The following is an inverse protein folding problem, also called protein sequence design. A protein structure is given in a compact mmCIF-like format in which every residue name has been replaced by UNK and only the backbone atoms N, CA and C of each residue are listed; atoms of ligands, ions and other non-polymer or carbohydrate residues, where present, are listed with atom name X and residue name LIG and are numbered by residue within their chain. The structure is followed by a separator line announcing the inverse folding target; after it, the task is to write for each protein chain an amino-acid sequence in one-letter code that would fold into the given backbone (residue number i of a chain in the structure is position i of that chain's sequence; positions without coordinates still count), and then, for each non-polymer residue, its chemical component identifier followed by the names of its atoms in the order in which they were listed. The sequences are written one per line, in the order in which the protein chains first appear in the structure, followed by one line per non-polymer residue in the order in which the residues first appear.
data_IF_939561021510
#
_entry.id   IF_939561021510
#
_cell.length_a   1.000
_cell.length_b   1.000
_cell.length_c   1.000
_cell.angle_alpha   90.00
_cell.angle_beta   90.00
_cell.angle_gamma   90.00
#
_symmetry.space_group_name_H-M   'P 1'
#
loop_
_entity.id
_entity.type
_entity.pdbx_description
1 polymer ?
#
# COMPACT_ATOMS: atom_id res chain seq x y z
N UNK A 1 11.40 13.55 -10.76
CA UNK A 1 11.31 13.21 -12.18
C UNK A 1 12.67 12.28 -11.88
N UNK A 2 13.22 11.78 -11.17
CA UNK A 2 14.19 10.32 -11.59
C UNK A 2 13.57 8.82 -11.27
N UNK A 3 12.43 8.98 -10.31
CA UNK A 3 11.45 7.91 -9.85
C UNK A 3 10.74 7.49 -11.25
N UNK A 4 10.12 8.30 -11.64
CA UNK A 4 8.90 7.91 -12.71
C UNK A 4 9.59 7.45 -13.88
N UNK A 5 11.47 7.70 -14.26
CA UNK A 5 11.84 7.55 -15.44
C UNK A 5 12.72 6.22 -14.81
N UNK A 6 13.08 6.20 -14.00
CA UNK A 6 13.90 4.71 -13.64
C UNK A 6 12.29 3.40 -13.38
N UNK A 7 10.89 3.71 -12.75
CA UNK A 7 9.81 2.75 -13.81
C UNK A 7 9.77 3.11 -15.64
N UNK A 8 9.95 3.90 -15.99
CA UNK A 8 9.34 4.11 -17.75
C UNK A 8 10.67 3.31 -18.21
N UNK A 9 12.18 3.38 -17.88
CA UNK A 9 12.72 2.65 -18.21
C UNK A 9 12.82 0.99 -17.94
N UNK A 10 12.35 0.54 -16.60
CA UNK A 10 12.56 -1.04 -16.16
C UNK A 10 11.35 -1.58 -17.01
N UNK A 11 10.33 -1.38 -16.87
CA UNK A 11 8.99 -1.33 -17.65
C UNK A 11 9.55 -1.38 -19.23
N UNK A 12 9.88 -0.53 -20.07
CA UNK A 12 10.22 -0.45 -21.29
C UNK A 12 11.07 -1.41 -22.21
N UNK A 13 11.65 -1.86 -20.92
CA UNK A 13 12.85 -3.43 -20.65
C UNK A 13 12.35 -4.42 -21.54
N UNK A 14 10.83 -4.59 -20.82
CA UNK A 14 9.57 -5.91 -20.92
C UNK A 14 8.65 -4.77 -22.44
N UNK A 15 8.67 -4.48 -22.87
CA UNK A 15 7.75 -3.07 -23.66
C UNK A 15 6.36 -3.16 -23.52
N UNK A 16 6.71 -2.80 -22.22
CA UNK A 16 5.26 -1.95 -20.94
C UNK A 16 5.56 -0.34 -20.94
N UNK A 17 4.54 -0.11 -21.32
CA UNK A 17 4.11 1.68 -20.74
C UNK A 17 3.93 2.24 -19.74
N UNK A 18 4.54 3.01 -18.88
CA UNK A 18 4.42 3.18 -18.14
C UNK A 18 3.07 4.80 -17.31
N UNK A 19 2.31 4.97 -16.86
CA UNK A 19 2.04 6.02 -16.35
C UNK A 19 1.72 6.68 -15.45
N UNK A 20 2.56 8.18 -14.84
CA UNK A 20 2.53 7.91 -13.47
C UNK A 20 1.46 9.07 -13.07
N UNK A 21 0.97 8.55 -11.96
CA UNK A 21 -0.20 9.24 -11.32
C UNK A 21 0.35 9.45 -10.13
N UNK A 22 0.01 10.70 -9.27
CA UNK A 22 0.29 11.21 -8.20
C UNK A 22 -1.00 11.35 -7.24
N UNK A 23 -1.46 11.09 -6.17
CA UNK A 23 -2.58 10.80 -5.26
C UNK A 23 -2.14 11.77 -4.15
N UNK A 24 -3.42 12.21 -3.48
CA UNK A 24 -3.52 13.21 -2.37
C UNK A 24 -4.39 12.38 -1.67
N UNK A 25 -4.30 12.00 -0.08
CA UNK A 25 -5.40 11.39 0.36
C UNK A 25 -6.81 11.81 0.11
N UNK A 26 -7.08 13.40 -0.27
CA UNK A 26 -8.33 14.10 -0.71
C UNK A 26 -8.40 13.30 -1.91
N UNK A 27 -8.04 13.13 -2.61
CA UNK A 27 -8.04 11.58 -3.72
C UNK A 27 -8.98 10.98 -4.05
N UNK A 28 -8.70 10.22 -2.68
CA UNK A 28 -9.28 9.39 -2.73
C UNK A 28 -10.73 9.39 -1.64
N UNK A 29 -10.91 10.03 -0.63
CA UNK A 29 -11.84 10.11 0.28
C UNK A 29 -12.80 11.48 -0.50
N UNK A 30 -12.40 12.05 -1.14
CA UNK A 30 -13.69 13.22 -2.30
C UNK A 30 -14.31 12.50 -3.06
N UNK A 31 -15.56 12.34 -3.41
CA UNK A 31 -16.24 11.07 -4.17
C UNK A 31 -16.08 11.54 -5.68
N UNK A 32 -15.60 13.01 -5.71
CA UNK A 32 -15.63 13.67 -7.11
C UNK A 32 -14.12 13.20 -7.24
N UNK A 33 -12.93 13.34 -6.78
CA UNK A 33 -11.66 13.32 -6.72
C UNK A 33 -11.89 11.74 -7.23
N UNK A 34 -12.05 10.89 -6.22
CA UNK A 34 -12.15 9.31 -6.34
C UNK A 34 -12.63 9.07 -7.69
N UNK A 35 -13.35 9.23 -8.40
CA UNK A 35 -14.21 8.97 -9.53
C UNK A 35 -12.94 9.00 -10.42
N UNK A 36 -12.82 10.09 -10.77
CA UNK A 36 -11.53 10.71 -11.40
C UNK A 36 -10.46 10.12 -11.44
N UNK A 37 -9.63 9.42 -10.50
CA UNK A 37 -8.77 9.08 -10.14
C UNK A 37 -8.52 7.52 -11.12
N UNK A 38 -10.01 7.38 -10.79
CA UNK A 38 -10.66 5.89 -10.90
C UNK A 38 -10.62 5.70 -12.60
N UNK A 39 -11.27 6.56 -13.14
CA UNK A 39 -11.44 6.85 -14.22
C UNK A 39 -9.62 7.22 -15.37
N UNK A 40 -9.07 7.55 -14.85
CA UNK A 40 -7.57 7.78 -15.05
C UNK A 40 -7.21 6.57 -15.19
N UNK A 41 -6.48 5.36 -13.95
CA UNK A 41 -6.30 4.18 -13.78
C UNK A 41 -6.96 3.77 -14.52
N UNK A 42 -7.87 3.69 -14.94
CA UNK A 42 -9.14 2.65 -15.79
C UNK A 42 -8.45 2.85 -17.43
N UNK A 43 -8.50 4.13 -17.96
CA UNK A 43 -8.00 4.39 -19.13
C UNK A 43 -6.52 3.67 -19.57
N UNK A 44 -5.39 4.31 -18.45
CA UNK A 44 -4.02 3.72 -18.44
C UNK A 44 -4.10 2.17 -18.91
N UNK A 45 -4.93 1.04 -17.68
CA UNK A 45 -4.57 -0.31 -18.32
C UNK A 45 -5.96 -0.74 -19.51
N UNK A 46 -6.35 0.07 -19.93
CA UNK A 46 -7.38 -0.49 -21.23
C UNK A 46 -6.37 0.26 -22.31
N UNK A 47 -5.12 0.62 -22.08
CA UNK A 47 -4.04 1.44 -22.94
C UNK A 47 -3.19 0.53 -22.50
N UNK A 48 -3.29 -0.66 -21.98
CA UNK A 48 -2.19 -1.50 -21.33
C UNK A 48 -0.91 -1.25 -20.84
N UNK A 49 -1.07 0.17 -20.13
CA UNK A 49 0.22 0.85 -19.63
C UNK A 49 -0.05 0.10 -18.30
N UNK A 50 1.24 0.57 -17.52
CA UNK A 50 1.61 0.00 -16.03
C UNK A 50 1.20 1.39 -15.35
N UNK A 51 -0.18 1.82 -13.83
CA UNK A 51 0.09 3.13 -13.43
C UNK A 51 0.80 2.98 -12.64
N UNK A 52 1.95 3.63 -12.32
CA UNK A 52 2.81 4.27 -11.53
C UNK A 52 2.09 5.59 -10.57
N UNK A 53 1.87 5.24 -8.98
CA UNK A 53 1.21 5.76 -8.27
C UNK A 53 2.51 5.88 -6.92
N UNK A 54 2.16 7.48 -6.56
CA UNK A 54 3.03 7.80 -5.52
C UNK A 54 1.99 8.61 -4.67
N UNK A 55 2.11 9.44 -3.47
CA UNK A 55 1.56 10.37 -2.96
C UNK A 55 2.09 11.52 -3.58
N UNK A 56 0.99 12.51 -3.64
CA UNK A 56 1.72 13.19 -3.66
C UNK A 56 1.92 14.72 -3.13
N UNK A 57 3.29 14.50 -2.27
CA UNK A 57 3.80 15.19 -1.09
C UNK A 57 4.06 16.50 -0.99
N UNK A 58 3.90 17.17 -2.75
CA UNK A 58 3.92 18.84 -2.57
C UNK A 58 2.58 19.29 -2.29
N UNK A 59 1.79 19.09 -2.13
CA UNK A 59 0.39 19.27 -2.42
C UNK A 59 -0.03 19.17 -0.47
N UNK A 60 0.06 17.52 -0.67
CA UNK A 60 -0.71 16.94 0.78
C UNK A 60 0.34 18.04 1.99
N UNK A 61 -0.78 18.83 2.48
CA UNK A 61 -0.45 19.31 3.96
C UNK A 61 -0.53 18.39 5.05
N UNK A 62 0.43 18.63 5.93
CA UNK A 62 0.38 17.62 7.12
C UNK A 62 -0.47 17.01 7.89
N UNK A 63 -1.57 17.41 7.53
CA UNK A 63 -2.61 17.18 8.29
C UNK A 63 -3.58 16.10 7.10
N UNK A 64 -3.52 16.56 5.77
CA UNK A 64 -4.12 15.64 4.87
C UNK A 64 -2.87 14.40 3.82
N UNK A 65 -1.80 14.19 4.65
CA UNK A 65 -0.89 13.05 4.33
C UNK A 65 -1.32 11.62 4.72
N UNK A 66 -1.36 10.64 3.52
CA UNK A 66 -0.81 9.20 4.40
C UNK A 66 -0.39 8.27 4.96
N UNK A 67 0.84 9.27 5.28
CA UNK A 67 2.56 9.33 5.90
C UNK A 67 3.09 7.68 6.22
N UNK A 68 2.31 6.98 4.76
CA UNK A 68 2.89 5.84 4.35
C UNK A 68 2.24 5.57 3.43
N UNK A 69 2.81 4.73 2.38
CA UNK A 69 2.40 4.19 1.19
C UNK A 69 1.52 3.28 1.17
N UNK A 70 1.18 2.04 2.33
CA UNK A 70 0.61 1.00 2.58
C UNK A 70 -1.02 1.53 2.58
N UNK A 71 -1.44 2.50 3.07
CA UNK A 71 -2.75 2.82 3.15
C UNK A 71 -3.06 3.27 1.58
N UNK A 72 -2.09 4.19 1.18
CA UNK A 72 -2.41 4.49 -0.51
C UNK A 72 -2.86 3.30 -1.08
N UNK A 73 -1.75 2.40 -1.06
CA UNK A 73 -1.83 1.15 -1.78
C UNK A 73 -3.29 0.32 -1.84
N UNK A 74 -3.70 0.29 -0.48
CA UNK A 74 -5.19 -0.30 -0.18
C UNK A 74 -6.25 0.56 -0.64
N UNK A 75 -5.87 1.54 -0.40
CA UNK A 75 -6.99 2.55 -1.19
C UNK A 75 -7.23 2.36 -2.65
N UNK A 76 -6.04 2.51 -3.45
CA UNK A 76 -6.23 2.29 -4.45
C UNK A 76 -6.87 1.21 -4.68
N UNK A 77 -6.23 -0.38 -4.35
CA UNK A 77 -6.74 -1.55 -4.24
C UNK A 77 -8.31 -1.48 -4.26
N UNK A 78 -9.16 -0.65 -3.13
CA UNK A 78 -10.38 -0.57 -3.21
C UNK A 78 -10.86 -0.32 -4.11
N UNK A 79 -10.64 1.16 -4.88
CA UNK A 79 -10.91 1.98 -5.95
C UNK A 79 -10.82 1.36 -7.09
N UNK A 80 -9.98 0.09 -7.46
CA UNK A 80 -10.03 -0.36 -8.54
C UNK A 80 -10.77 -1.73 -8.46
N UNK A 81 -11.14 -2.01 -6.98
CA UNK A 81 -11.70 -3.24 -6.70
C UNK A 81 -11.14 -4.56 -7.09
N UNK A 82 -9.92 -4.43 -7.13
CA UNK A 82 -8.94 -5.50 -6.91
C UNK A 82 -8.93 -6.50 -6.31
N UNK A 83 -8.80 -7.71 -7.08
CA UNK A 83 -8.66 -9.20 -6.15
C UNK A 83 -7.69 -9.23 -5.18
N UNK A 84 -6.65 -8.72 -4.99
CA UNK A 84 -5.58 -8.42 -4.30
C UNK A 84 -4.69 -7.56 -4.50
N UNK A 85 -4.06 -6.91 -2.86
CA UNK A 85 -3.33 -6.08 -2.45
C UNK A 85 -1.79 -7.17 -2.19
N UNK A 86 -0.43 -6.94 -2.96
CA UNK A 86 0.50 -6.92 -2.58
C UNK A 86 1.48 -6.39 -2.07
N UNK A 87 1.47 -6.16 -0.89
CA UNK A 87 2.81 -5.08 -0.06
C UNK A 87 4.46 -5.93 -0.11
N UNK A 88 4.91 -5.72 -0.78
CA UNK A 88 6.76 -6.43 -0.59
C UNK A 88 7.28 -5.32 0.34
N UNK A 89 7.50 -6.33 1.25
CA UNK A 89 8.15 -5.36 2.65
C UNK A 89 9.90 -6.05 2.30
N UNK A 90 10.70 -5.44 3.68
CA UNK A 90 11.77 -6.19 4.49
C UNK A 90 11.39 -7.32 5.29
N UNK A 91 10.36 -7.23 5.89
CA UNK A 91 9.74 -8.54 6.17
C UNK A 91 8.50 -9.12 5.36
N UNK A 92 9.19 -10.47 5.81
CA UNK A 92 8.33 -11.93 5.01
C UNK A 92 6.70 -11.63 5.83
N UNK A 93 6.46 -10.74 6.53
CA UNK A 93 4.89 -11.16 6.95
C UNK A 93 4.75 -10.89 8.66
N UNK A 94 3.29 -11.19 8.69
CA UNK A 94 3.25 -10.54 10.30
C UNK A 94 3.70 -12.20 11.37
N UNK A 95 4.47 -11.30 12.43
CA UNK A 95 4.72 -12.95 13.57
C UNK A 95 3.88 -11.95 14.53
N UNK A 96 4.05 -13.03 15.86
CA UNK A 96 3.48 -12.91 17.19
C UNK A 96 4.03 -12.01 17.99
N UNK A 97 5.21 -11.57 17.57
CA UNK A 97 6.34 -10.75 18.15
C UNK A 97 7.20 -10.24 17.54
N UNK A 98 8.30 -9.42 17.49
CA UNK A 98 8.89 -8.85 16.27
C UNK A 98 10.38 -10.01 16.55
N UNK A 99 10.85 -10.67 14.90
CA UNK A 99 11.61 -11.70 15.24
C UNK A 99 13.16 -11.39 15.45
N UNK A 100 13.17 -10.14 15.40
CA UNK A 100 14.13 -10.25 15.31
C UNK A 100 14.70 -8.88 16.77
N UNK A 101 13.68 -9.37 17.96
CA UNK A 101 13.95 -8.78 19.40
C UNK A 101 13.53 -10.45 20.04
N UNK A 102 12.58 -11.12 19.34
CA UNK A 102 12.19 -12.23 20.00
C UNK A 102 12.31 -13.32 19.14
N UNK A 103 13.15 -14.73 20.23
CA UNK A 103 13.63 -15.43 19.09
C UNK A 103 12.43 -16.88 19.14
N UNK A 104 11.39 -16.50 20.34
CA UNK A 104 9.92 -17.52 20.04
C UNK A 104 8.76 -17.02 19.12
N UNK A 105 9.25 -15.68 18.63
CA UNK A 105 8.59 -15.37 17.59
C UNK A 105 8.14 -16.23 16.38
N UNK A 106 6.66 -16.48 16.18
CA UNK A 106 6.22 -17.24 15.33
C UNK A 106 5.64 -16.69 14.43
N UNK A 107 5.81 -17.33 13.03
CA UNK A 107 5.21 -16.35 11.85
C UNK A 107 3.85 -17.04 11.80
N UNK A 108 3.11 -15.77 11.24
CA UNK A 108 1.52 -16.17 11.12
C UNK A 108 1.35 -16.30 9.97
N UNK A 109 0.88 -17.38 8.96
CA UNK A 109 0.94 -17.14 7.50
C UNK A 109 -0.74 -17.11 6.85
N UNK A 110 -1.56 -16.79 7.78
CA UNK A 110 -3.08 -16.80 7.25
C UNK A 110 -3.80 -15.94 8.30
N UNK A 111 -4.19 -14.73 8.28
CA UNK A 111 -5.00 -13.71 9.23
C UNK A 111 -6.16 -13.74 9.13
N UNK A 112 -7.26 -14.22 9.09
CA UNK A 112 -8.74 -14.15 8.91
C UNK A 112 -9.76 -12.84 9.23
N UNK A 113 -8.72 -12.90 10.39
CA UNK A 113 -9.29 -11.22 10.66
C UNK A 113 -8.61 -10.58 11.44
N UNK A 114 -8.33 -8.92 10.92
CA UNK A 114 -7.54 -7.90 11.98
C UNK A 114 -8.40 -8.25 13.33
N UNK A 115 -7.97 -8.79 14.50
CA UNK A 115 -8.63 -8.50 15.73
C UNK A 115 -7.60 -7.47 16.56
N UNK A 116 -8.20 -6.99 18.06
CA UNK A 116 -7.30 -6.38 18.58
C UNK A 116 -5.89 -6.92 18.98
N UNK A 117 -6.12 -8.34 18.97
CA UNK A 117 -4.96 -8.56 19.49
C UNK A 117 -4.14 -9.09 18.81
N UNK A 118 -4.36 -9.09 17.23
CA UNK A 118 -3.48 -9.07 15.97
C UNK A 118 -2.83 -7.72 15.79
N UNK A 119 -3.90 -6.48 16.59
CA UNK A 119 -3.22 -5.24 16.42
C UNK A 119 -2.09 -5.15 17.37
N UNK A 120 -2.38 -5.74 18.48
CA UNK A 120 -1.43 -5.71 19.24
C UNK A 120 -0.07 -6.33 19.50
N UNK A 121 0.11 -7.22 18.23
CA UNK A 121 1.09 -7.76 17.61
C UNK A 121 2.79 -6.80 16.94
N UNK A 122 1.54 -5.37 16.07
CA UNK A 122 2.31 -4.97 15.75
C UNK A 122 2.61 -3.36 16.37
N UNK A 123 2.25 -3.67 17.59
CA UNK A 123 2.95 -2.03 18.39
C UNK A 123 3.42 -3.15 19.90
N UNK A 124 4.06 -3.95 19.84
CA UNK A 124 5.12 -4.05 20.52
C UNK A 124 6.99 -3.48 19.81
N UNK A 125 6.70 -3.17 18.24
CA UNK A 125 7.81 -2.94 17.83
C UNK A 125 7.58 -1.61 17.56
N UNK A 126 7.73 -0.27 18.57
CA UNK A 126 7.70 1.17 18.56
C UNK A 126 9.23 1.29 18.78
N UNK A 127 10.02 1.44 17.95
CA UNK A 127 10.70 3.42 18.09
C UNK A 127 9.94 3.96 16.95
N UNK A 128 9.76 5.26 17.65
CA UNK A 128 9.37 6.74 17.06
C UNK A 128 9.70 6.67 15.59
N UNK A 129 10.57 6.67 15.41
CA UNK A 129 11.41 7.11 13.91
C UNK A 129 11.02 5.83 12.92
N UNK A 130 10.58 4.78 12.73
CA UNK A 130 9.99 3.81 11.70
C UNK A 130 8.43 4.54 11.04
N UNK A 131 8.46 5.41 9.56
CA UNK A 131 7.73 5.86 9.44
C UNK A 131 7.14 4.52 8.51
N UNK A 132 6.47 3.82 8.76
CA UNK A 132 6.26 2.70 7.93
C UNK A 132 6.53 1.87 9.08
N UNK A 133 5.56 0.23 9.05
CA UNK A 133 5.93 -0.31 9.82
C UNK A 133 4.81 -1.37 10.10
N UNK A 134 4.61 -2.68 10.94
CA UNK A 134 3.58 -3.82 11.00
C UNK A 134 2.39 -2.93 11.36
N UNK A 135 2.34 -1.76 11.76
CA UNK A 135 1.00 -1.23 12.36
C UNK A 135 0.21 -0.58 11.19
N UNK A 136 0.96 -0.20 10.26
CA UNK A 136 0.73 0.87 8.88
C UNK A 136 0.06 -0.48 8.11
N UNK A 137 1.21 -1.62 7.63
CA UNK A 137 0.41 -2.85 7.20
C UNK A 137 -0.90 -3.30 7.59
N UNK A 138 -1.11 -3.89 8.71
CA UNK A 138 -2.38 -4.08 9.59
C UNK A 138 -3.66 -2.86 9.44
N UNK A 139 -3.28 -1.67 9.34
CA UNK A 139 -3.90 -0.70 8.63
C UNK A 139 -4.59 -0.59 7.43
N UNK A 140 -3.49 -0.87 6.41
CA UNK A 140 -4.21 -1.19 5.27
C UNK A 140 -5.26 -2.51 4.83
N UNK A 141 -4.39 -3.71 5.30
CA UNK A 141 -4.98 -4.63 5.88
C UNK A 141 -6.50 -4.64 6.06
N UNK A 142 -6.76 -3.40 6.59
CA UNK A 142 -8.32 -3.25 7.43
C UNK A 142 -9.28 -2.56 6.02
N UNK A 143 -8.52 -1.60 5.77
CA UNK A 143 -8.79 -0.98 4.29
C UNK A 143 -8.94 -2.40 3.15
N UNK A 144 -8.18 -2.61 2.91
CA UNK A 144 -8.46 -3.55 1.77
C UNK A 144 -9.47 -4.40 1.96
N UNK A 145 -9.24 -5.32 3.18
CA UNK A 145 -10.44 -6.58 3.54
C UNK A 145 -11.82 -6.12 3.77
N UNK A 146 -12.17 -4.83 4.19
CA UNK A 146 -13.09 -4.47 4.11
C UNK A 146 -14.31 -4.43 2.93
N UNK A 147 -13.42 -4.21 1.95
CA UNK A 147 -13.90 -4.17 0.13
C UNK A 147 -13.82 -5.16 -0.32
N UNK A 148 -13.74 -6.16 0.28
CA UNK A 148 -13.23 -7.83 -0.58
C UNK A 148 -11.72 -7.99 -0.77
N UNK A 149 -10.95 -6.70 -1.13
CA UNK A 149 -9.63 -7.33 -1.45
C UNK A 149 -9.07 -8.07 -0.56
N UNK A 150 -8.27 -9.16 -1.17
CA UNK A 150 -7.61 -9.63 -0.17
C UNK A 150 -5.95 -9.18 -0.04
N UNK A 151 -5.14 -9.11 0.74
CA UNK A 151 -3.70 -8.80 1.11
C UNK A 151 -3.03 -9.67 1.42
N UNK A 152 -1.50 -9.69 1.06
CA UNK A 152 -0.07 -10.37 1.08
C UNK A 152 0.67 -9.64 1.76
N UNK A 153 1.52 -9.65 2.88
CA UNK A 153 2.84 -9.04 3.05
C UNK A 153 3.82 -10.44 2.71
N UNK A 154 4.71 -9.34 2.26
CA UNK A 154 5.73 -10.72 1.92
C UNK A 154 7.30 -9.74 1.81
N UNK A 155 8.39 -10.57 1.59
CA UNK A 155 9.83 -9.80 1.02
C UNK A 155 9.74 -9.22 -0.10
N UNK A 156 10.12 -7.92 -0.16
CA UNK A 156 10.51 -7.71 -1.93
C UNK A 156 11.78 -7.93 -2.35
#
# INVERSE_FOLDING_TARGET
IALAGAWSDALGKGGLKSGQILLTLGDTEERRRYLNARATISTLLKMKAVPVINENDTVATSEIRYGDNDRLAARVATMMSADLLVLLSDIDGLYTAPPARDPQARFIPVVDRITPEIEAMAGAAASELSRGGMRTKLDAGKIATAAGTAMIITSG
#
